data_IF_645181095870
#
_entry.id   IF_645181095870
#
_cell.length_a   1.000
_cell.length_b   1.000
_cell.length_c   1.000
_cell.angle_alpha   90.00
_cell.angle_beta   90.00
_cell.angle_gamma   90.00
#
_symmetry.space_group_name_H-M   'P 1'
#
loop_
_entity.id
_entity.type
_entity.pdbx_description
1 polymer ?
#
# COMPACT_ATOMS: atom_id res chain seq x y z
N UNK A 1 11.16 -11.96 11.18
CA UNK A 1 12.73 -11.39 11.43
C UNK A 1 13.53 -11.23 10.25
N UNK A 2 14.12 -9.73 11.18
CA UNK A 2 14.54 -9.03 9.79
C UNK A 2 15.91 -8.78 10.27
N UNK A 3 17.64 -9.43 9.67
CA UNK A 3 18.41 -8.86 9.74
C UNK A 3 18.94 -8.18 8.97
N UNK A 4 19.77 -7.00 9.73
CA UNK A 4 20.54 -5.73 9.43
C UNK A 4 19.82 -4.95 8.60
N UNK A 5 18.98 -4.37 9.37
CA UNK A 5 18.07 -3.62 8.94
C UNK A 5 18.64 -2.05 8.30
N UNK A 6 17.95 -1.50 7.29
CA UNK A 6 18.11 -0.08 6.48
C UNK A 6 17.85 1.01 7.08
N UNK A 7 17.16 1.22 8.45
CA UNK A 7 16.81 2.12 8.70
C UNK A 7 17.67 2.91 9.97
N UNK A 8 17.75 4.27 9.83
CA UNK A 8 18.67 4.70 11.31
C UNK A 8 18.39 4.51 12.10
N UNK A 9 19.04 4.29 12.82
CA UNK A 9 18.77 4.08 14.64
C UNK A 9 18.27 2.55 14.80
N UNK A 10 18.36 1.34 13.57
CA UNK A 10 18.13 -0.32 13.92
C UNK A 10 19.41 -0.97 13.48
N UNK A 11 19.48 -1.71 14.50
CA UNK A 11 20.90 -2.67 14.39
C UNK A 11 20.76 -4.02 14.96
N UNK A 12 21.07 -4.48 14.27
CA UNK A 12 20.99 -5.99 14.47
C UNK A 12 20.67 -7.00 13.81
N UNK A 13 19.49 -7.46 14.56
CA UNK A 13 18.01 -8.65 14.44
C UNK A 13 16.90 -8.38 14.44
N UNK A 14 16.18 -7.94 14.31
CA UNK A 14 14.78 -7.35 15.02
C UNK A 14 13.82 -9.04 14.54
N UNK A 15 13.17 -9.16 15.40
CA UNK A 15 12.10 -9.85 16.03
C UNK A 15 10.75 -9.89 16.00
N UNK A 16 9.20 -10.04 15.44
CA UNK A 16 8.20 -9.94 16.39
C UNK A 16 7.52 -10.92 15.70
N UNK A 17 6.57 -10.55 16.92
CA UNK A 17 5.16 -12.05 16.73
C UNK A 17 4.02 -11.40 16.76
N UNK A 18 3.47 -10.57 15.43
CA UNK A 18 2.61 -9.74 15.31
C UNK A 18 1.13 -10.59 15.07
N UNK A 19 -0.07 -10.68 16.42
CA UNK A 19 -0.85 -11.31 16.53
C UNK A 19 -2.18 -9.84 16.29
N UNK A 20 -3.29 -10.67 15.24
CA UNK A 20 -4.43 -9.88 14.74
C UNK A 20 -5.79 -10.90 14.89
N UNK A 21 -6.55 -10.28 15.84
CA UNK A 21 -8.18 -10.91 16.28
C UNK A 21 -8.95 -9.92 15.56
N UNK A 22 -9.86 -9.94 14.52
CA UNK A 22 -11.13 -9.69 14.30
C UNK A 22 -12.19 -9.85 14.60
N UNK A 23 -13.11 -9.56 14.81
CA UNK A 23 -15.02 -10.16 15.54
C UNK A 23 -15.57 -8.90 14.03
N UNK A 24 -16.42 -9.56 13.33
CA UNK A 24 -17.51 -8.79 12.50
C UNK A 24 -18.98 -8.62 12.68
N UNK A 25 -19.80 -7.79 13.02
CA UNK A 25 -21.13 -8.56 12.99
C UNK A 25 -21.53 -7.63 12.14
N UNK A 26 -22.75 -7.95 11.54
CA UNK A 26 -23.07 -7.44 10.81
C UNK A 26 -25.19 -7.78 10.67
N UNK A 27 -26.02 -6.65 10.44
CA UNK A 27 -27.15 -7.17 9.92
C UNK A 27 -27.27 -6.17 8.55
N UNK A 28 -28.23 -7.15 7.73
CA UNK A 28 -28.71 -7.05 6.61
C UNK A 28 -30.40 -7.20 6.36
N UNK A 29 -30.78 -5.67 6.13
CA UNK A 29 -32.41 -5.50 5.51
C UNK A 29 -32.26 -5.74 4.33
N UNK A 30 -33.47 -5.40 3.49
CA UNK A 30 -33.68 -5.16 1.92
C UNK A 30 -33.02 -3.51 1.33
N UNK A 31 -32.87 -2.67 2.32
CA UNK A 31 -32.77 -1.35 2.08
C UNK A 31 -31.20 -1.24 2.91
N UNK A 32 -31.54 -1.13 3.97
CA UNK A 32 -30.37 -0.89 5.38
C UNK A 32 -29.46 -1.93 5.74
N UNK A 33 -28.30 -1.91 5.79
CA UNK A 33 -27.28 -2.41 6.32
C UNK A 33 -26.50 -1.82 7.63
N UNK A 34 -26.09 -2.76 8.48
CA UNK A 34 -25.29 -2.22 9.54
C UNK A 34 -23.88 -3.15 9.83
N UNK A 35 -22.73 -2.45 9.94
CA UNK A 35 -21.91 -3.40 9.93
C UNK A 35 -20.65 -2.75 10.88
N UNK A 36 -20.30 -3.37 12.17
CA UNK A 36 -19.54 -2.87 12.60
C UNK A 36 -18.15 -4.57 13.28
N UNK A 37 -17.11 -3.71 13.10
CA UNK A 37 -16.08 -4.85 12.99
C UNK A 37 -14.83 -4.20 13.58
N UNK A 38 -14.20 -5.00 14.76
CA UNK A 38 -13.61 -4.82 16.12
C UNK A 38 -12.11 -5.27 15.66
N UNK A 39 -11.32 -4.71 16.08
CA UNK A 39 -9.78 -5.40 15.78
C UNK A 39 -8.86 -5.19 16.99
N UNK A 40 -8.19 -6.21 17.38
CA UNK A 40 -7.03 -6.79 18.52
C UNK A 40 -5.84 -6.77 17.71
N UNK A 41 -4.74 -5.88 17.60
CA UNK A 41 -3.84 -6.32 16.81
C UNK A 41 -2.31 -5.39 17.62
N UNK A 42 -1.85 -6.58 17.59
CA UNK A 42 -0.59 -6.71 18.96
C UNK A 42 0.43 -6.72 18.31
N UNK A 43 1.71 -6.72 18.81
CA UNK A 43 3.30 -7.16 18.36
C UNK A 43 3.89 -7.16 19.77
N UNK A 44 4.43 -8.60 19.72
CA UNK A 44 4.53 -9.56 20.80
C UNK A 44 6.18 -9.53 20.73
N UNK A 45 7.03 -9.61 21.67
CA UNK A 45 8.37 -10.49 21.35
C UNK A 45 9.04 -9.38 20.38
N UNK A 46 9.20 -7.61 21.18
CA UNK A 46 9.57 -7.04 20.05
C UNK A 46 10.78 -6.12 20.77
N UNK A 47 12.14 -6.49 20.28
CA UNK A 47 13.44 -6.32 20.94
C UNK A 47 13.48 -4.73 21.17
N UNK A 48 14.26 -4.89 22.10
CA UNK A 48 14.75 -3.65 23.01
C UNK A 48 15.01 -2.57 22.27
N UNK A 49 14.26 -1.54 22.23
CA UNK A 49 14.87 -0.50 21.07
C UNK A 49 14.55 0.11 19.97
N UNK A 50 13.12 -1.28 19.69
CA UNK A 50 12.29 -1.24 18.54
C UNK A 50 10.81 -0.46 19.10
N UNK A 51 10.90 0.51 18.04
CA UNK A 51 9.39 1.18 18.65
C UNK A 51 8.25 0.59 17.99
N UNK A 52 7.33 0.20 18.73
CA UNK A 52 6.18 -0.17 18.50
C UNK A 52 5.36 0.86 17.97
N UNK A 53 5.00 0.94 16.80
CA UNK A 53 4.44 1.75 16.11
C UNK A 53 2.51 1.31 16.14
N UNK A 54 1.98 2.78 15.86
CA UNK A 54 0.35 2.30 15.41
C UNK A 54 0.65 1.84 13.76
N UNK A 55 1.50 0.93 13.21
CA UNK A 55 1.68 0.18 11.82
C UNK A 55 1.70 -0.84 12.43
N UNK A 56 2.64 -1.00 13.39
CA UNK A 56 2.88 -2.61 13.67
C UNK A 56 1.55 -3.08 15.12
N UNK A 57 1.23 -1.63 16.01
CA UNK A 57 -0.24 -2.22 16.99
C UNK A 57 -0.78 -1.16 16.66
N UNK A 58 -1.97 -1.96 16.79
CA UNK A 58 -3.45 -1.09 17.60
C UNK A 58 -4.56 -2.16 18.22
N UNK A 59 -4.49 -2.14 19.28
CA UNK A 59 -5.23 -2.61 20.63
C UNK A 59 -6.34 -2.08 20.60
N UNK A 60 -7.43 -2.75 20.62
CA UNK A 60 -8.78 -3.13 21.13
C UNK A 60 -9.81 -1.42 20.26
N UNK A 61 -9.39 -2.28 18.59
CA UNK A 61 -9.85 -0.86 17.90
C UNK A 61 -11.15 -0.95 17.33
N UNK A 62 -11.77 -0.35 16.97
CA UNK A 62 -12.98 0.08 16.10
C UNK A 62 -12.53 0.11 14.45
N UNK A 63 -12.38 -0.69 13.68
CA UNK A 63 -11.84 -0.44 12.53
C UNK A 63 -13.18 -0.07 11.13
N UNK A 64 -14.25 -0.32 11.88
CA UNK A 64 -15.29 -0.34 10.75
C UNK A 64 -16.41 -0.23 11.80
N UNK A 65 -17.39 1.05 11.47
CA UNK A 65 -18.85 1.52 11.95
C UNK A 65 -19.44 1.99 11.64
N UNK A 66 -20.49 1.16 10.25
CA UNK A 66 -21.16 2.29 9.86
C UNK A 66 -22.80 1.44 9.50
N UNK A 67 -23.52 2.16 8.85
CA UNK A 67 -24.82 2.18 7.94
C UNK A 67 -24.77 2.14 6.59
N UNK A 68 -25.43 2.14 6.21
CA UNK A 68 -26.10 2.19 4.63
C UNK A 68 -26.89 1.62 4.06
N UNK A 69 -27.46 2.43 3.05
CA UNK A 69 -28.74 2.25 2.07
C UNK A 69 -28.41 1.77 1.47
N UNK A 70 -29.03 0.99 0.33
CA UNK A 70 -29.08 0.46 -1.13
C UNK A 70 -30.58 0.78 -1.96
N UNK A 71 -30.25 0.98 -3.23
CA UNK A 71 -31.21 1.57 -4.00
C UNK A 71 -31.11 0.88 -5.21
N UNK A 72 -32.01 0.30 -5.28
CA UNK A 72 -31.72 -0.25 -6.74
C UNK A 72 -32.81 0.15 -7.90
N UNK A 73 -32.27 0.09 -9.32
CA UNK A 73 -33.57 0.62 -10.15
C UNK A 73 -33.93 1.99 -9.92
N UNK A 74 -32.84 2.72 -9.42
CA UNK A 74 -33.00 3.86 -9.12
C UNK A 74 -33.97 5.07 -10.77
N UNK A 75 -34.51 5.57 -10.57
CA UNK A 75 -35.72 6.07 -11.22
C UNK A 75 -35.74 5.29 -12.44
N UNK A 76 -36.25 3.87 -12.23
CA UNK A 76 -36.41 3.31 -13.86
C UNK A 76 -35.11 2.90 -14.49
N UNK A 77 -33.96 3.59 -14.57
CA UNK A 77 -33.15 3.83 -15.00
C UNK A 77 -31.99 2.78 -15.22
N UNK A 78 -32.48 1.12 -14.01
CA UNK A 78 -31.36 0.17 -13.96
C UNK A 78 -29.99 0.51 -13.09
N UNK A 79 -29.79 1.39 -12.63
CA UNK A 79 -28.85 1.93 -11.55
C UNK A 79 -29.25 1.40 -10.10
N UNK A 80 -27.64 1.02 -9.85
CA UNK A 80 -28.31 0.87 -7.86
C UNK A 80 -27.13 1.85 -7.46
N UNK A 81 -27.54 2.40 -6.16
CA UNK A 81 -26.62 3.36 -5.46
C UNK A 81 -26.56 2.69 -4.04
N UNK A 82 -25.74 2.88 -3.48
CA UNK A 82 -25.24 2.30 -2.19
C UNK A 82 -24.40 4.02 -1.54
N UNK A 83 -25.14 3.82 -0.36
CA UNK A 83 -24.10 5.20 0.28
C UNK A 83 -24.22 4.41 1.76
N UNK A 84 -23.18 4.93 2.47
CA UNK A 84 -22.42 3.98 3.39
C UNK A 84 -21.89 5.27 4.57
N UNK A 85 -22.54 5.36 5.65
CA UNK A 85 -21.80 6.16 6.07
C UNK A 85 -21.38 6.14 7.90
N UNK A 86 -20.42 6.39 8.05
CA UNK A 86 -19.60 6.21 9.29
C UNK A 86 -17.96 5.65 9.30
N UNK A 87 -17.68 5.27 9.84
CA UNK A 87 -16.10 4.41 10.39
C UNK A 87 -16.24 3.53 9.18
N UNK A 88 -15.43 3.24 7.86
CA UNK A 88 -15.28 2.41 6.54
C UNK A 88 -14.13 2.32 6.82
N UNK A 89 -13.78 1.38 5.76
CA UNK A 89 -12.25 1.16 5.19
C UNK A 89 -12.56 1.13 3.58
N UNK A 90 -11.50 1.36 2.90
CA UNK A 90 -12.03 1.65 1.55
C UNK A 90 -10.34 0.61 0.86
N UNK A 91 -10.58 -0.01 -0.37
CA UNK A 91 -9.77 -0.85 -1.08
C UNK A 91 -10.21 -0.02 -2.73
N UNK A 92 -9.17 0.71 -3.38
CA UNK A 92 -9.67 1.07 -4.59
C UNK A 92 -8.53 0.95 -5.73
N UNK A 93 -8.92 0.34 -6.88
CA UNK A 93 -7.99 0.11 -8.32
C UNK A 93 -7.40 -1.71 -7.32
N UNK A 94 -5.81 -1.34 -7.74
CA UNK A 94 -5.16 -2.09 -7.10
C UNK A 94 -4.47 -1.83 -5.87
N UNK A 95 -5.04 -0.71 -5.23
CA UNK A 95 -4.65 -0.40 -3.84
C UNK A 95 -3.43 0.32 -3.51
N UNK A 96 -3.11 0.81 -5.17
CA UNK A 96 -1.92 1.62 -5.02
C UNK A 96 -1.91 2.79 -4.12
N UNK A 97 -2.83 3.88 -4.11
CA UNK A 97 -2.78 5.16 -3.51
C UNK A 97 -4.11 5.09 -2.36
N UNK A 98 -5.20 4.21 -1.87
CA UNK A 98 -5.87 3.77 -1.33
C UNK A 98 -6.38 2.80 -1.09
N UNK A 99 -5.90 2.21 0.42
CA UNK A 99 -6.29 0.49 0.53
C UNK A 99 -6.05 0.33 2.57
N UNK A 100 -7.03 -0.81 2.13
CA UNK A 100 -7.28 -1.28 3.74
C UNK A 100 -5.96 -1.50 4.48
N UNK A 101 -5.05 -2.20 3.80
CA UNK A 101 -4.14 -2.92 4.18
C UNK A 101 -4.27 -4.25 4.91
N UNK A 102 -4.16 -5.48 4.41
CA UNK A 102 -3.75 -6.98 4.75
C UNK A 102 -2.88 -7.17 5.30
N UNK A 103 -1.40 -6.71 4.78
CA UNK A 103 -0.44 -7.76 5.36
C UNK A 103 0.11 -7.20 7.03
N UNK A 104 0.20 -5.47 6.76
CA UNK A 104 0.26 -5.25 8.04
C UNK A 104 -0.74 -5.09 9.21
N UNK A 105 -0.26 -5.26 10.28
CA UNK A 105 -1.00 -5.71 11.54
C UNK A 105 -1.91 -4.66 11.56
N UNK A 106 -1.79 -3.35 11.70
CA UNK A 106 -2.99 -2.66 11.82
C UNK A 106 -3.73 -1.90 10.08
N UNK A 107 -5.04 -1.50 10.51
CA UNK A 107 -5.33 -0.88 9.11
C UNK A 107 -5.88 0.16 9.30
N UNK A 108 -5.79 0.82 7.36
CA UNK A 108 -6.28 2.34 7.56
C UNK A 108 -7.97 2.04 8.00
N UNK A 109 -8.36 3.36 8.50
CA UNK A 109 -10.21 3.44 8.37
C UNK A 109 -9.93 5.27 8.23
N UNK A 110 -11.15 5.11 8.09
CA UNK A 110 -11.84 6.61 7.41
C UNK A 110 -13.02 6.85 7.69
N UNK A 111 -13.40 7.71 8.64
CA UNK A 111 -14.94 7.99 9.18
C UNK A 111 -15.51 9.78 8.08
N UNK A 112 -16.53 9.59 7.96
CA UNK A 112 -17.34 9.78 7.00
C UNK A 112 -18.25 9.39 6.06
N UNK A 113 -18.28 9.48 4.37
CA UNK A 113 -19.49 9.17 3.71
C UNK A 113 -18.39 8.42 2.27
N UNK A 114 -19.00 7.61 2.14
CA UNK A 114 -18.79 6.72 0.70
C UNK A 114 -20.11 6.17 0.10
N UNK A 115 -19.77 6.86 -1.15
CA UNK A 115 -21.25 6.58 -1.95
C UNK A 115 -20.76 5.75 -3.58
N UNK A 116 -21.40 4.63 -3.91
CA UNK A 116 -21.48 3.64 -5.25
C UNK A 116 -22.71 3.95 -6.05
N UNK A 117 -22.09 4.06 -7.24
CA UNK A 117 -23.02 4.21 -8.47
C UNK A 117 -22.72 3.19 -9.08
N UNK A 118 -23.56 2.35 -9.55
CA UNK A 118 -23.08 1.08 -10.27
C UNK A 118 -24.60 0.60 -11.80
N UNK A 119 -23.87 0.51 -12.79
CA UNK A 119 -24.62 0.15 -14.10
C UNK A 119 -24.34 -1.92 -14.14
N UNK A 120 -24.69 -2.88 -13.05
CA UNK A 120 -24.22 -3.73 -13.35
C UNK A 120 -23.04 -4.25 -13.29
N UNK A 121 -22.26 -4.95 -14.38
CA UNK A 121 -21.21 -5.27 -14.57
C UNK A 121 -20.09 -4.17 -15.79
N UNK A 122 -20.96 -3.40 -16.24
CA UNK A 122 -20.35 -2.71 -16.94
C UNK A 122 -19.19 -1.83 -16.99
N UNK A 123 -19.83 -0.78 -15.67
CA UNK A 123 -19.21 0.07 -14.82
C UNK A 123 -19.39 0.65 -13.61
N UNK A 124 -18.98 0.82 -12.77
CA UNK A 124 -18.82 1.47 -11.26
C UNK A 124 -18.35 2.78 -11.20
N UNK A 125 -18.80 3.68 -10.14
CA UNK A 125 -18.31 5.06 -9.62
C UNK A 125 -18.22 4.87 -8.41
N UNK A 126 -17.30 5.57 -7.91
CA UNK A 126 -17.38 5.98 -6.32
C UNK A 126 -16.80 7.37 -5.95
N UNK A 127 -17.55 7.53 -5.16
CA UNK A 127 -17.10 9.25 -4.49
C UNK A 127 -17.48 8.67 -2.92
N UNK A 128 -16.25 9.68 -2.19
CA UNK A 128 -16.03 9.73 -1.03
C UNK A 128 -15.66 11.04 -0.18
N UNK A 129 -15.84 11.47 1.13
CA UNK A 129 -15.39 12.53 1.92
C UNK A 129 -15.41 11.67 2.96
N UNK A 130 -14.10 11.78 3.33
CA UNK A 130 -13.56 11.31 4.99
C UNK A 130 -12.49 12.12 5.71
N UNK A 131 -12.66 11.77 6.87
CA UNK A 131 -11.53 11.84 7.39
C UNK A 131 -10.72 10.78 7.50
N UNK A 132 -9.56 10.68 7.71
CA UNK A 132 -8.14 9.21 7.80
C UNK A 132 -8.26 9.34 9.20
N UNK A 133 -8.47 8.23 10.30
CA UNK A 133 -8.68 7.81 11.28
C UNK A 133 -6.91 7.82 11.94
N UNK A 134 -6.56 8.76 12.34
CA UNK A 134 -5.80 8.61 13.57
C UNK A 134 -5.28 7.39 14.27
N UNK A 135 -4.75 6.38 14.28
CA UNK A 135 -4.80 5.08 14.81
C UNK A 135 -3.89 5.38 16.25
N UNK A 136 -4.60 4.85 17.44
CA UNK A 136 -3.83 4.47 18.55
C UNK A 136 -3.39 3.40 18.93
N UNK A 137 -2.00 3.24 19.62
CA UNK A 137 -1.04 2.21 19.75
C UNK A 137 -2.69 1.18 20.47
N UNK A 138 -2.85 1.89 21.39
CA UNK A 138 -3.58 1.35 22.63
C UNK A 138 -4.73 1.85 22.53
N UNK A 139 -6.36 1.37 23.07
CA UNK A 139 -7.26 1.71 22.85
C UNK A 139 -8.36 1.98 21.60
N UNK A 140 -9.26 2.25 21.52
CA UNK A 140 -10.40 2.91 20.46
C UNK A 140 -9.73 3.99 19.71
N UNK A 141 -9.62 4.11 18.54
CA UNK A 141 -9.14 5.25 17.84
C UNK A 141 -9.95 6.37 17.64
N UNK A 142 -10.10 7.65 17.81
CA UNK A 142 -10.56 8.74 18.08
C UNK A 142 -11.57 8.72 16.38
N UNK A 143 -12.86 9.18 16.86
CA UNK A 143 -13.75 9.31 15.88
C UNK A 143 -13.51 10.38 14.76
N UNK A 144 -13.74 11.08 13.43
CA UNK A 144 -13.19 12.24 13.18
C UNK A 144 -11.92 12.59 12.90
N UNK A 145 -10.82 11.81 13.52
CA UNK A 145 -9.11 12.16 13.10
C UNK A 145 -8.85 13.16 14.01
N UNK A 146 -7.39 13.09 14.59
CA UNK A 146 -7.41 14.09 15.99
C UNK A 146 -6.32 15.11 14.38
N UNK A 147 -6.16 14.76 13.23
CA UNK A 147 -5.12 16.08 12.56
C UNK A 147 -6.30 16.72 11.76
N UNK A 148 -7.36 17.05 11.67
CA UNK A 148 -8.54 18.14 10.19
C UNK A 148 -8.29 17.40 9.41
N UNK A 149 -7.91 16.12 9.04
CA UNK A 149 -7.47 16.26 7.55
C UNK A 149 -8.64 15.88 6.68
N UNK A 150 -9.32 16.36 5.68
CA UNK A 150 -9.83 15.92 4.76
C UNK A 150 -9.44 15.25 3.65
N UNK A 151 -10.17 14.27 3.09
CA UNK A 151 -9.67 13.61 2.00
C UNK A 151 -11.28 12.71 1.24
N UNK A 152 -10.68 13.47 0.40
CA UNK A 152 -12.12 13.13 -0.43
C UNK A 152 -12.03 12.87 -2.35
N UNK A 153 -12.86 12.30 -2.75
CA UNK A 153 -12.77 12.06 -4.34
C UNK A 153 -13.43 11.11 -4.90
N UNK A 154 -13.15 11.49 -5.83
CA UNK A 154 -13.87 10.04 -7.16
C UNK A 154 -13.30 9.34 -7.83
N UNK A 155 -13.83 7.88 -8.05
CA UNK A 155 -13.04 6.54 -9.08
C UNK A 155 -14.16 6.00 -9.74
N UNK A 156 -13.73 5.95 -11.01
CA UNK A 156 -14.67 5.52 -12.05
C UNK A 156 -13.85 4.51 -12.34
N UNK A 157 -14.59 3.18 -12.73
CA UNK A 157 -13.82 2.08 -13.36
C UNK A 157 -15.37 1.26 -14.65
N UNK A 158 -14.33 1.05 -15.88
CA UNK A 158 -15.15 0.64 -16.77
C UNK A 158 -15.09 -0.45 -17.21
N UNK A 159 -15.41 -1.77 -17.29
CA UNK A 159 -15.24 -3.22 -18.14
C UNK A 159 -16.39 -3.22 -19.56
N UNK A 160 -16.87 -2.42 -19.81
CA UNK A 160 -17.90 -2.51 -21.18
C UNK A 160 -16.73 -2.96 -22.47
N UNK A 161 -15.53 -2.36 -21.99
CA UNK A 161 -14.24 -3.06 -22.91
C UNK A 161 -13.91 -4.75 -22.57
N UNK A 162 -13.80 -5.49 -23.50
CA UNK A 162 -13.77 -7.20 -22.66
C UNK A 162 -12.35 -7.18 -22.80
N UNK A 163 -11.60 -6.61 -23.21
CA UNK A 163 -10.10 -6.77 -23.09
C UNK A 163 -9.35 -5.74 -22.59
N UNK A 164 -10.17 -4.41 -22.10
CA UNK A 164 -9.98 -3.09 -21.22
C UNK A 164 -10.94 -2.67 -20.12
N UNK A 165 -9.82 -3.03 -18.96
CA UNK A 165 -10.36 -2.11 -18.23
C UNK A 165 -9.84 -0.80 -17.89
N UNK A 166 -10.56 0.30 -17.61
CA UNK A 166 -9.80 1.51 -17.59
C UNK A 166 -10.59 1.84 -16.18
N UNK A 167 -10.06 2.82 -15.14
CA UNK A 167 -10.00 3.44 -14.02
C UNK A 167 -9.74 4.85 -14.38
N UNK A 168 -10.18 5.87 -13.83
CA UNK A 168 -9.98 7.36 -13.54
C UNK A 168 -10.39 7.46 -12.45
N UNK A 169 -9.85 8.54 -12.16
CA UNK A 169 -10.15 8.67 -10.57
C UNK A 169 -9.07 10.12 -10.22
N UNK A 170 -10.14 11.14 -9.34
CA UNK A 170 -9.08 11.86 -8.54
C UNK A 170 -9.53 11.87 -7.09
N UNK A 171 -7.97 12.45 -6.17
CA UNK A 171 -8.33 12.31 -4.88
C UNK A 171 -7.76 14.02 -4.66
N UNK A 172 -8.27 14.35 -3.74
CA UNK A 172 -7.84 15.44 -2.85
C UNK A 172 -7.91 15.58 -1.10
N UNK A 173 -6.75 16.15 -0.83
CA UNK A 173 -6.16 15.94 0.50
C UNK A 173 -5.70 17.60 1.13
N UNK A 174 -6.32 17.43 2.09
CA UNK A 174 -6.08 18.59 2.48
C UNK A 174 -5.87 18.57 4.18
N UNK A 175 -4.74 18.66 4.51
CA UNK A 175 -4.23 18.41 6.30
C UNK A 175 -4.24 20.10 6.52
N UNK A 176 -4.46 19.91 8.05
CA UNK A 176 -4.24 21.43 8.85
C UNK A 176 -3.66 20.66 9.94
N UNK A 177 -2.00 20.34 10.17
CA UNK A 177 -1.60 20.15 11.22
C UNK A 177 -0.99 20.72 12.04
N UNK A 178 -0.99 20.48 13.31
CA UNK A 178 -0.07 21.35 14.08
C UNK A 178 0.98 21.49 13.78
N UNK A 179 2.21 20.48 13.05
CA UNK A 179 3.06 20.85 12.41
C UNK A 179 3.18 20.98 11.25
N UNK A 180 3.42 22.42 10.89
CA UNK A 180 3.76 23.07 9.36
C UNK A 180 4.35 22.04 8.48
N UNK A 181 5.35 21.29 9.11
CA UNK A 181 5.94 20.51 8.05
C UNK A 181 5.82 19.50 7.32
N UNK A 182 4.29 18.88 7.99
CA UNK A 182 3.55 17.59 7.41
C UNK A 182 2.54 17.68 6.78
N UNK A 183 2.21 19.24 6.55
CA UNK A 183 1.14 19.87 5.41
C UNK A 183 1.10 19.00 3.66
N UNK A 184 -0.48 18.32 3.88
CA UNK A 184 -0.22 18.14 2.48
C UNK A 184 -1.77 18.78 2.17
N UNK A 185 -1.66 19.65 0.85
CA UNK A 185 -2.88 20.53 0.59
C UNK A 185 -2.49 19.91 -1.17
N UNK A 186 -2.40 19.03 -1.65
CA UNK A 186 -2.67 18.84 -3.44
C UNK A 186 -4.13 17.52 -3.44
N UNK A 187 -3.69 18.12 -4.86
CA UNK A 187 -4.69 16.79 -5.55
C UNK A 187 -3.71 15.74 -6.52
N UNK A 188 -4.55 14.51 -6.45
CA UNK A 188 -4.37 13.77 -7.15
C UNK A 188 -5.03 13.09 -8.45
N UNK A 189 -4.47 12.74 -10.19
CA UNK A 189 -5.22 13.04 -11.29
C UNK A 189 -4.47 11.21 -11.67
N UNK A 190 -5.37 10.29 -11.70
CA UNK A 190 -4.65 8.90 -12.25
C UNK A 190 -5.82 8.10 -13.33
N UNK A 191 -4.58 8.02 -13.85
CA UNK A 191 -5.55 6.29 -15.06
C UNK A 191 -5.02 5.34 -15.13
N UNK A 192 -5.62 4.35 -14.76
CA UNK A 192 -5.50 2.92 -15.30
C UNK A 192 -5.53 2.37 -16.29
N UNK A 193 -5.46 1.83 -17.06
CA UNK A 193 -5.42 0.66 -17.95
C UNK A 193 -4.73 -0.63 -17.75
N UNK A 194 -6.03 -1.89 -17.86
CA UNK A 194 -5.37 -3.06 -17.70
C UNK A 194 -6.20 -4.10 -18.31
N UNK A 195 -5.63 -5.47 -18.75
CA UNK A 195 -6.37 -6.70 -19.36
C UNK A 195 -6.06 -7.62 -18.19
N UNK A 196 -6.93 -8.71 -17.65
CA UNK A 196 -6.59 -9.65 -16.84
C UNK A 196 -6.03 -10.91 -17.16
N UNK A 197 -5.07 -11.42 -16.33
CA UNK A 197 -4.12 -13.01 -16.55
C UNK A 197 -5.50 -13.71 -17.53
N UNK A 198 -5.41 -14.68 -18.20
CA UNK A 198 -5.79 -15.53 -19.03
C UNK A 198 -4.77 -16.37 -19.34
N UNK A 199 -5.24 -18.10 -19.03
CA UNK A 199 -4.22 -19.11 -19.74
C UNK A 199 -4.08 -18.47 -21.27
N UNK A 200 -2.74 -18.80 -21.93
CA UNK A 200 -2.44 -19.06 -23.02
C UNK A 200 -2.45 -17.55 -23.78
N UNK A 201 -2.38 -16.45 -22.47
CA UNK A 201 -2.41 -15.17 -23.90
C UNK A 201 -1.68 -13.91 -22.73
N UNK A 202 -1.49 -13.11 -23.25
CA UNK A 202 -0.74 -11.75 -22.72
C UNK A 202 -1.53 -10.94 -21.78
N UNK A 203 -1.22 -10.95 -20.62
CA UNK A 203 -2.15 -9.34 -19.65
C UNK A 203 -1.03 -8.17 -19.72
N UNK A 204 -1.77 -7.23 -19.27
CA UNK A 204 -0.66 -5.94 -19.05
C UNK A 204 -1.67 -5.60 -18.23
N UNK A 205 -1.23 -4.26 -17.30
CA UNK A 205 -1.34 -3.22 -16.45
C UNK A 205 -0.65 -2.01 -16.22
N UNK A 206 -1.22 -1.17 -16.74
CA UNK A 206 -0.33 0.69 -16.98
C UNK A 206 -1.39 1.60 -15.57
N UNK A 207 -0.55 1.77 -15.23
CA UNK A 207 -1.18 2.87 -13.77
C UNK A 207 -0.41 4.20 -13.53
N UNK A 208 -1.20 5.67 -14.19
CA UNK A 208 -0.21 6.76 -13.97
C UNK A 208 -1.10 7.74 -12.95
N UNK A 209 -0.37 8.51 -12.07
CA UNK A 209 -0.80 9.63 -11.59
C UNK A 209 -0.02 10.61 -11.32
N UNK A 210 -0.73 11.60 -10.81
CA UNK A 210 -0.01 12.64 -11.41
C UNK A 210 -0.39 13.77 -9.54
N UNK A 211 0.41 14.56 -9.19
CA UNK A 211 0.16 15.27 -8.10
C UNK A 211 0.84 16.58 -8.02
N UNK A 212 -0.20 17.63 -8.00
CA UNK A 212 -0.23 19.27 -7.93
C UNK A 212 -1.11 19.93 -6.33
N UNK A 213 -0.08 20.82 -5.90
CA UNK A 213 -0.44 21.59 -5.09
C UNK A 213 0.29 21.91 -4.07
N UNK A 214 0.57 22.09 -2.75
CA UNK A 214 1.50 22.74 -1.64
C UNK A 214 1.67 21.33 -0.33
N UNK A 215 3.23 21.38 -0.25
CA UNK A 215 3.16 20.53 0.60
C UNK A 215 4.48 21.16 1.79
N UNK A 216 3.80 20.99 2.99
CA UNK A 216 4.95 21.43 4.50
C UNK A 216 6.28 20.82 3.99
N UNK A 217 7.18 20.98 5.06
CA UNK A 217 8.72 21.03 4.97
C UNK A 217 8.85 21.73 6.08
N UNK A 218 10.42 21.40 6.63
CA UNK A 218 11.07 22.16 7.84
C UNK A 218 11.42 23.97 7.30
N UNK A 219 11.22 23.88 6.00
CA UNK A 219 11.86 25.14 5.48
C UNK A 219 10.38 26.28 5.05
N UNK A 220 9.22 25.94 5.56
CA UNK A 220 8.67 26.10 4.79
C UNK A 220 7.03 25.36 4.19
N UNK A 221 6.61 25.93 3.28
CA UNK A 221 5.85 25.83 2.30
C UNK A 221 6.14 25.22 1.04
N UNK A 222 6.49 24.85 -0.36
CA UNK A 222 6.87 24.15 -1.32
C UNK A 222 5.84 23.83 -2.48
N UNK A 223 5.52 24.38 -3.48
CA UNK A 223 4.85 23.66 -5.03
C UNK A 223 5.29 22.30 -4.82
N UNK A 224 3.69 21.58 -4.58
CA UNK A 224 3.89 20.22 -5.04
C UNK A 224 3.70 19.84 -6.79
N UNK A 225 4.66 19.31 -7.62
CA UNK A 225 4.33 18.48 -8.59
C UNK A 225 5.09 17.43 -8.28
N UNK A 226 4.08 16.02 -8.37
CA UNK A 226 4.99 14.53 -8.46
C UNK A 226 4.01 13.59 -9.39
N UNK A 227 5.00 12.56 -9.59
CA UNK A 227 3.64 11.78 -10.42
C UNK A 227 4.97 10.71 -9.83
N UNK A 228 3.86 9.27 -10.39
CA UNK A 228 3.92 7.95 -10.56
C UNK A 228 3.48 7.29 -11.71
N UNK A 229 4.72 6.14 -11.87
CA UNK A 229 3.88 5.56 -13.22
C UNK A 229 4.12 3.93 -12.68
N UNK A 230 3.48 2.92 -13.38
CA UNK A 230 3.42 1.55 -12.62
C UNK A 230 2.99 0.95 -14.62
N UNK A 231 4.09 -0.11 -15.05
CA UNK A 231 3.94 -0.99 -15.87
C UNK A 231 4.07 -2.09 -15.79
N UNK A 232 3.22 -3.14 -16.43
CA UNK A 232 3.40 -4.59 -16.61
C UNK A 232 3.11 -5.72 -17.17
N UNK A 233 3.59 -6.06 -18.21
CA UNK A 233 3.43 -7.83 -18.89
C UNK A 233 3.29 -8.55 -18.56
N UNK A 234 2.10 -9.49 -18.57
CA UNK A 234 2.40 -10.91 -18.18
C UNK A 234 2.40 -11.90 -19.28
N UNK A 235 2.71 -12.90 -18.84
CA UNK A 235 1.80 -13.97 -19.82
C UNK A 235 2.21 -15.28 -18.95
N UNK A 236 0.66 -15.99 -19.15
CA UNK A 236 0.21 -17.02 -18.60
C UNK A 236 0.43 -18.12 -19.28
N UNK A 237 1.37 -19.26 -19.24
CA UNK A 237 1.19 -20.58 -19.55
C UNK A 237 0.43 -21.51 -19.80
N UNK A 238 0.07 -22.59 -20.53
CA UNK A 238 -1.11 -23.35 -20.74
C UNK A 238 -0.47 -24.99 -20.37
N UNK A 239 0.19 -24.95 -19.47
CA UNK A 239 0.87 -26.06 -18.67
C UNK A 239 -0.16 -26.32 -17.72
N UNK A 240 0.06 -27.68 -16.92
CA UNK A 240 -0.47 -27.67 -15.29
C UNK A 240 -0.39 -27.03 -14.42
N UNK A 241 1.10 -26.49 -13.57
CA UNK A 241 1.47 -25.74 -13.00
C UNK A 241 1.49 -24.34 -13.16
N UNK A 242 1.15 -23.97 -14.31
CA UNK A 242 -0.02 -22.49 -14.90
C UNK A 242 0.91 -21.68 -13.82
N UNK A 243 2.50 -21.39 -14.82
CA UNK A 243 3.35 -20.42 -14.88
C UNK A 243 2.99 -19.16 -15.36
N UNK A 244 2.94 -18.34 -14.52
CA UNK A 244 2.84 -17.04 -15.40
C UNK A 244 4.21 -15.80 -14.88
N UNK A 245 4.78 -15.40 -15.97
CA UNK A 245 6.10 -14.50 -16.11
C UNK A 245 5.29 -13.31 -15.97
N UNK A 246 5.74 -12.22 -15.38
CA UNK A 246 5.46 -10.89 -14.90
C UNK A 246 6.99 -9.78 -15.14
N UNK A 247 6.88 -9.28 -16.29
CA UNK A 247 7.55 -7.94 -16.39
C UNK A 247 7.30 -6.90 -15.52
N UNK A 248 7.56 -5.86 -15.20
CA UNK A 248 6.88 -4.98 -14.43
C UNK A 248 8.20 -3.78 -13.79
N UNK A 249 7.85 -2.40 -14.54
CA UNK A 249 8.55 -1.25 -13.97
C UNK A 249 7.54 -0.64 -13.04
N UNK A 250 8.37 0.18 -11.95
CA UNK A 250 7.63 0.84 -10.72
C UNK A 250 8.66 2.42 -10.61
N UNK A 251 7.99 3.76 -10.66
CA UNK A 251 8.44 5.08 -10.75
C UNK A 251 7.68 6.05 -9.94
N UNK A 252 8.31 6.40 -9.11
CA UNK A 252 7.41 7.65 -8.37
C UNK A 252 8.67 8.49 -7.98
N UNK A 253 8.21 9.81 -8.65
CA UNK A 253 9.06 11.15 -8.68
C UNK A 253 9.60 11.45 -7.28
N UNK A 254 10.79 11.93 -7.44
CA UNK A 254 11.37 12.75 -5.70
C UNK A 254 11.78 14.12 -6.06
N UNK A 255 12.34 15.23 -5.02
CA UNK A 255 12.70 16.48 -4.93
C UNK A 255 13.74 16.30 -5.89
N UNK A 256 14.13 16.85 -6.74
CA UNK A 256 15.52 16.98 -7.71
C UNK A 256 16.58 17.63 -6.53
N UNK A 257 15.80 19.07 -6.58
CA UNK A 257 16.63 20.30 -5.42
C UNK A 257 15.63 20.44 -3.88
N UNK A 258 16.38 19.72 -2.74
CA UNK A 258 15.64 19.73 -1.77
C UNK A 258 15.88 21.34 -0.83
N UNK A 259 16.61 22.07 -1.47
CA UNK A 259 16.91 22.94 -1.13
C UNK A 259 15.81 24.41 -1.94
N UNK A 260 15.14 24.08 -2.59
CA UNK A 260 14.56 24.84 -3.85
C UNK A 260 13.08 25.07 -3.36
N UNK A 261 12.27 25.67 -4.15
CA UNK A 261 10.70 25.86 -3.91
C UNK A 261 9.76 24.91 -4.42
N UNK A 262 10.20 24.13 -4.99
CA UNK A 262 9.53 22.87 -5.50
C UNK A 262 9.68 21.71 -4.65
N UNK A 263 8.68 20.75 -4.07
CA UNK A 263 8.89 19.35 -4.35
C UNK A 263 8.47 18.48 -5.41
N UNK A 264 9.42 17.51 -5.40
CA UNK A 264 9.00 16.70 -6.54
C UNK A 264 8.83 15.20 -5.97
N UNK A 265 8.46 15.31 -4.89
CA UNK A 265 8.11 13.77 -4.56
C UNK A 265 6.70 13.49 -3.86
N UNK A 266 6.53 12.05 -4.85
CA UNK A 266 5.31 11.18 -5.03
C UNK A 266 4.71 11.05 -3.47
N UNK A 267 3.65 11.41 -2.91
CA UNK A 267 2.90 11.44 -1.92
C UNK A 267 1.83 10.03 -2.01
N UNK A 268 2.47 8.97 -1.34
CA UNK A 268 1.84 7.53 -1.40
C UNK A 268 0.35 7.28 -0.80
N UNK A 269 -0.29 8.75 -0.41
CA UNK A 269 -1.26 8.54 0.06
C UNK A 269 -1.66 7.25 1.31
N UNK A 270 -2.98 6.64 1.46
CA UNK A 270 -2.98 5.63 2.20
C UNK A 270 -3.16 4.19 1.54
N UNK A 271 -2.22 4.19 0.48
CA UNK A 271 -1.99 3.00 -0.48
C UNK A 271 -0.99 1.78 0.53
N UNK A 272 -1.58 0.38 -0.30
CA UNK A 272 -0.44 -0.32 0.42
C UNK A 272 0.43 -0.80 -1.08
N UNK A 273 1.43 -1.97 -0.23
CA UNK A 273 2.84 -1.96 -1.01
C UNK A 273 3.48 -3.27 -0.82
N UNK A 274 2.99 -3.67 -0.29
CA UNK A 274 3.73 -5.41 0.39
C UNK A 274 3.68 -6.27 -1.08
N UNK A 275 2.30 -6.09 -2.22
CA UNK A 275 2.02 -7.23 -2.93
C UNK A 275 2.64 -7.14 -4.19
N UNK A 276 3.43 -5.84 -4.26
CA UNK A 276 4.07 -5.29 -5.81
C UNK A 276 5.59 -4.76 -5.61
N UNK A 277 5.48 -4.30 -3.99
CA UNK A 277 7.44 -3.70 -4.36
C UNK A 277 7.86 -4.78 -2.94
N UNK A 278 7.64 -4.32 -2.12
CA UNK A 278 8.53 -6.03 -0.97
C UNK A 278 7.51 -5.78 0.22
N UNK A 279 7.81 -6.99 1.03
CA UNK A 279 7.07 -7.41 2.32
C UNK A 279 7.64 -5.94 3.15
N UNK A 280 6.41 -5.72 3.57
CA UNK A 280 6.26 -5.03 5.06
C UNK A 280 5.85 -5.31 6.39
N UNK A 281 5.64 -4.47 7.41
CA UNK A 281 5.92 -4.71 8.46
C UNK A 281 7.21 -4.05 8.92
N UNK A 282 8.19 -4.63 9.68
CA UNK A 282 9.46 -4.36 10.54
C UNK A 282 10.22 -3.95 9.93
N UNK A 283 10.13 -4.94 8.23
CA UNK A 283 11.27 -4.98 7.47
C UNK A 283 10.42 -3.86 6.14
N UNK A 284 9.95 -3.72 5.45
CA UNK A 284 9.27 -2.71 4.56
C UNK A 284 10.05 -1.74 3.94
N UNK A 285 11.13 -1.95 3.31
CA UNK A 285 12.02 -0.82 2.64
C UNK A 285 11.49 -0.18 2.02
N UNK A 286 10.67 -0.18 0.58
CA UNK A 286 9.98 0.81 -0.40
C UNK A 286 8.64 0.99 -0.32
N UNK A 287 8.72 2.30 -0.97
CA UNK A 287 7.35 3.23 -0.86
C UNK A 287 7.50 3.65 -2.41
N UNK A 288 6.09 3.88 -2.78
CA UNK A 288 6.11 4.47 -3.88
C UNK A 288 6.51 6.25 -3.98
N UNK A 289 7.31 6.53 -3.05
CA UNK A 289 7.97 7.75 -3.17
C UNK A 289 9.17 7.94 -3.63
N UNK A 290 9.92 8.26 -4.53
CA UNK A 290 11.37 8.64 -4.56
C UNK A 290 12.31 7.29 -5.13
N UNK A 291 11.28 6.58 -6.00
CA UNK A 291 12.18 5.24 -6.17
C UNK A 291 11.86 5.15 -8.07
N UNK A 292 12.51 4.47 -8.54
CA UNK A 292 12.61 3.56 -9.73
C UNK A 292 13.10 2.29 -9.47
N UNK A 293 11.76 1.11 -10.32
CA UNK A 293 12.29 -0.32 -10.05
C UNK A 293 11.72 -0.87 -11.18
N UNK A 294 12.55 -1.40 -12.10
CA UNK A 294 12.61 -2.96 -12.68
C UNK A 294 12.56 -4.31 -11.93
N UNK A 295 11.77 -5.14 -12.43
CA UNK A 295 11.67 -6.27 -11.98
C UNK A 295 11.01 -7.11 -12.52
N UNK A 296 11.40 -8.91 -12.07
CA UNK A 296 10.12 -9.45 -12.61
C UNK A 296 9.83 -10.62 -11.78
N UNK A 297 8.75 -11.54 -11.71
CA UNK A 297 7.84 -12.06 -11.26
C UNK A 297 7.40 -13.23 -12.15
N UNK A 298 7.71 -14.70 -11.01
CA UNK A 298 7.59 -15.92 -11.92
C UNK A 298 6.10 -16.48 -10.41
N UNK A 299 4.81 -16.76 -11.04
CA UNK A 299 3.62 -17.33 -10.22
C UNK A 299 4.01 -18.50 -10.64
N UNK A 300 3.52 -19.76 -10.17
CA UNK A 300 3.01 -21.12 -10.65
C UNK A 300 2.42 -21.88 -9.36
N UNK A 301 1.64 -22.98 -9.39
CA UNK A 301 1.23 -23.41 -8.85
C UNK A 301 1.56 -25.12 -9.15
N UNK A 302 2.75 -25.38 -7.77
CA UNK A 302 2.90 -26.96 -7.35
C UNK A 302 1.95 -27.87 -7.88
N UNK A 303 2.16 -28.63 -8.30
CA UNK A 303 1.85 -30.28 -9.16
C UNK A 303 0.66 -30.79 -7.62
N UNK A 304 -0.26 -31.41 -7.86
CA UNK A 304 -1.47 -32.39 -7.55
C UNK A 304 -2.03 -32.03 -6.05
N UNK A 305 -2.98 -31.48 -5.64
CA UNK A 305 -3.39 -31.83 -4.19
C UNK A 305 -3.19 -29.95 -3.34
N UNK A 306 -2.21 -28.96 -4.07
CA UNK A 306 -2.05 -27.93 -3.98
C UNK A 306 -2.67 -26.66 -3.93
N UNK A 307 -3.55 -26.44 -3.14
CA UNK A 307 -4.47 -25.05 -3.35
C UNK A 307 -3.46 -24.02 -2.91
N UNK A 308 -2.58 -23.59 -4.06
CA UNK A 308 -1.91 -22.07 -3.28
C UNK A 308 -1.06 -22.06 -4.56
N UNK A 309 -0.08 -21.06 -4.17
CA UNK A 309 0.73 -20.19 -5.04
C UNK A 309 2.61 -20.21 -4.90
N UNK A 310 3.18 -20.26 -5.56
CA UNK A 310 4.49 -20.30 -5.25
C UNK A 310 5.07 -18.89 -6.11
N UNK A 311 5.26 -17.67 -5.46
CA UNK A 311 6.15 -16.86 -6.56
C UNK A 311 7.65 -16.22 -5.97
N UNK A 312 8.19 -16.08 -6.98
CA UNK A 312 9.54 -15.51 -7.07
C UNK A 312 9.85 -14.31 -7.72
N UNK A 313 10.10 -13.60 -6.99
CA UNK A 313 10.59 -12.16 -7.51
C UNK A 313 12.04 -11.49 -7.44
N UNK A 314 12.54 -10.68 -8.77
CA UNK A 314 13.22 -10.18 -8.10
C UNK A 314 13.35 -8.58 -8.97
N UNK A 315 13.90 -8.09 -7.93
CA UNK A 315 13.86 -6.17 -8.15
C UNK A 315 15.06 -5.90 -8.12
N UNK A 316 15.47 -4.57 -8.98
CA UNK A 316 16.19 -3.60 -8.62
C UNK A 316 15.81 -2.29 -8.33
N UNK A 317 16.51 -1.56 -7.49
CA UNK A 317 16.03 -0.31 -7.15
C UNK A 317 16.93 0.76 -6.76
N UNK A 318 16.39 1.95 -7.59
CA UNK A 318 16.91 3.15 -7.34
C UNK A 318 16.25 4.39 -6.54
N UNK A 319 16.59 5.40 -5.89
CA UNK A 319 16.21 6.57 -5.76
C UNK A 319 15.55 7.52 -7.65
N UNK A 320 14.58 7.41 -7.71
CA UNK A 320 14.58 8.88 -8.27
C UNK A 320 15.21 10.19 -8.45
N UNK A 321 15.72 10.46 -7.24
CA UNK A 321 16.65 11.76 -6.99
C UNK A 321 16.96 11.29 -6.18
N UNK A 322 18.83 11.55 -6.36
CA UNK A 322 19.79 10.87 -5.24
C UNK A 322 19.62 11.74 -4.53
N UNK A 323 19.42 13.11 -4.22
CA UNK A 323 19.50 14.20 -3.37
C UNK A 323 18.00 14.02 -2.26
N UNK A 324 17.16 12.94 -2.74
CA UNK A 324 15.86 13.51 -1.60
C UNK A 324 16.24 11.65 -1.02
N UNK A 325 14.68 11.82 0.00
CA UNK A 325 15.11 10.71 0.92
C UNK A 325 14.85 9.73 0.38
N UNK A 326 15.48 8.64 1.01
CA UNK A 326 14.67 7.29 0.55
C UNK A 326 13.97 7.21 1.76
N UNK A 327 12.82 7.31 1.07
CA UNK A 327 11.84 7.24 2.18
C UNK A 327 11.30 6.23 3.04
N UNK A 328 10.94 6.50 3.98
CA UNK A 328 10.96 5.23 5.35
C UNK A 328 11.77 4.72 6.04
N UNK A 329 12.97 4.93 5.72
CA UNK A 329 14.53 4.70 5.60
C UNK A 329 15.33 5.52 6.81
N UNK A 330 15.22 7.07 6.76
CA UNK A 330 15.51 7.82 7.24
C UNK A 330 16.70 8.62 6.50
N UNK A 331 17.07 7.93 5.82
CA UNK A 331 18.11 8.31 5.54
C UNK A 331 17.79 9.25 4.15
N UNK A 332 18.96 10.18 4.07
CA UNK A 332 18.96 11.00 2.84
C UNK A 332 20.75 11.42 3.06
N UNK A 333 20.87 12.11 1.75
CA UNK A 333 22.20 12.82 1.02
C UNK A 333 21.48 13.92 0.70
N UNK A 334 21.41 14.99 1.21
CA UNK A 334 21.41 16.29 0.08
C UNK A 334 22.47 16.53 -0.57
N UNK A 335 23.64 15.93 -0.70
CA UNK A 335 24.47 16.30 -1.75
C UNK A 335 24.84 15.53 -3.04
N UNK A 336 23.78 14.35 -3.02
CA UNK A 336 23.57 13.37 -3.81
C UNK A 336 25.32 12.54 -4.23
N UNK A 337 25.81 12.75 -3.37
CA UNK A 337 27.49 12.05 -3.29
C UNK A 337 27.49 10.59 -3.59
N UNK A 338 26.32 9.88 -2.19
CA UNK A 338 26.40 8.56 -2.30
C UNK A 338 25.57 8.05 -3.33
N UNK A 339 24.86 8.62 -4.51
CA UNK A 339 24.82 7.95 -5.27
C UNK A 339 23.03 7.69 -5.90
N UNK A 340 22.58 6.66 -6.24
CA UNK A 340 21.52 6.19 -6.59
C UNK A 340 20.87 4.61 -5.99
N UNK A 341 21.72 4.52 -6.54
CA UNK A 341 21.65 2.67 -6.24
C UNK A 341 21.28 2.09 -4.93
N UNK A 342 20.14 1.88 -4.74
CA UNK A 342 19.42 1.08 -3.11
C UNK A 342 19.96 -0.43 -3.54
N UNK A 343 20.08 -1.08 -4.31
CA UNK A 343 20.45 -2.54 -4.01
C UNK A 343 19.23 -3.11 -5.00
N UNK A 344 19.54 -4.36 -4.70
CA UNK A 344 18.24 -5.46 -5.35
C UNK A 344 17.88 -6.55 -4.54
N UNK A 345 16.23 -6.88 -4.87
CA UNK A 345 16.43 -8.20 -3.66
C UNK A 345 15.32 -9.44 -4.52
N UNK A 346 15.56 -10.41 -3.79
CA UNK A 346 14.46 -11.42 -4.28
C UNK A 346 13.81 -12.04 -3.35
N UNK A 347 12.58 -12.17 -3.41
CA UNK A 347 11.40 -12.79 -2.64
C UNK A 347 11.39 -13.55 -3.14
N UNK A 348 11.45 -14.91 -2.32
CA UNK A 348 9.98 -16.16 -2.65
C UNK A 348 8.93 -16.34 -1.45
N UNK A 349 7.50 -16.17 -1.75
CA UNK A 349 6.69 -16.68 -1.12
C UNK A 349 5.58 -17.67 -1.51
N UNK A 350 5.45 -18.68 -0.45
CA UNK A 350 4.76 -19.83 -0.72
C UNK A 350 3.18 -19.08 -0.10
N UNK A 351 2.11 -19.10 -0.35
CA UNK A 351 0.76 -19.38 -0.10
C UNK A 351 0.21 -20.33 -0.14
N UNK A 352 -0.29 -21.35 0.61
CA UNK A 352 -1.33 -22.92 0.56
C UNK A 352 -2.89 -22.22 1.27
N UNK A 353 -3.77 -22.73 0.73
CA UNK A 353 -5.13 -22.84 1.25
C UNK A 353 -4.74 -24.25 1.49
N UNK A 354 -5.12 -24.50 2.81
CA UNK A 354 -5.66 -25.65 3.41
C UNK A 354 -6.89 -25.96 2.99
N UNK A 355 -7.73 -25.33 3.86
CA UNK A 355 -9.00 -25.26 3.81
C UNK A 355 -9.83 -24.07 3.47
N UNK A 356 -11.26 -23.99 3.76
CA UNK A 356 -11.71 -22.57 3.36
C UNK A 356 -11.32 -21.73 4.28
N UNK A 357 -11.57 -22.29 5.17
CA UNK A 357 -11.31 -21.50 6.79
C UNK A 357 -9.67 -21.08 7.15
N UNK A 358 -8.71 -21.79 6.69
CA UNK A 358 -7.15 -21.86 6.61
C UNK A 358 -6.11 -21.03 5.56
N UNK A 359 -5.67 -20.62 6.19
CA UNK A 359 -4.58 -19.65 4.94
C UNK A 359 -3.41 -19.59 5.54
N UNK A 360 -2.10 -20.63 5.34
CA UNK A 360 -0.58 -20.16 5.29
C UNK A 360 -0.29 -18.92 4.39
N UNK A 361 0.94 -18.60 4.89
CA UNK A 361 1.81 -17.63 3.65
C UNK A 361 2.86 -17.40 4.69
N UNK A 362 4.42 -18.08 4.43
CA UNK A 362 5.75 -17.63 4.37
C UNK A 362 6.18 -17.14 3.05
N UNK A 363 7.32 -16.01 3.60
CA UNK A 363 8.14 -15.79 2.27
C UNK A 363 9.35 -15.65 3.19
N UNK A 364 10.60 -15.36 2.27
CA UNK A 364 11.82 -15.20 2.25
C UNK A 364 12.57 -13.48 1.46
N UNK A 365 12.80 -12.68 1.48
CA UNK A 365 13.42 -11.28 1.13
C UNK A 365 14.75 -11.79 1.34
N UNK A 366 15.57 -11.61 0.16
CA UNK A 366 16.96 -11.25 0.97
C UNK A 366 17.17 -9.89 0.20
N UNK A 367 17.60 -8.82 0.62
CA UNK A 367 17.81 -7.54 0.13
C UNK A 367 19.35 -6.85 -0.16
N UNK A 368 19.60 -7.30 -1.48
CA UNK A 368 21.43 -7.06 -1.58
C UNK A 368 22.06 -5.60 -1.47
N UNK A 369 22.28 -5.16 -0.28
CA UNK A 369 22.27 -3.33 -0.04
C UNK A 369 23.53 -2.59 -1.20
N UNK A 370 22.91 -1.63 -1.97
CA UNK A 370 23.57 -1.34 -3.14
C UNK A 370 24.66 0.00 -2.90
N UNK A 371 25.25 0.62 -3.93
CA UNK A 371 26.39 1.43 -3.31
C UNK A 371 25.46 2.92 -2.20
N UNK A 372 24.16 3.10 -2.89
CA UNK A 372 23.75 4.49 -1.72
C UNK A 372 23.93 4.22 -0.34
N UNK A 373 23.39 3.24 0.51
CA UNK A 373 23.33 2.58 1.64
C UNK A 373 24.94 1.73 2.30
N UNK A 374 25.64 1.89 1.21
CA UNK A 374 26.96 1.12 1.48
C UNK A 374 28.15 3.00 1.69
N UNK A 375 27.69 3.76 0.97
CA UNK A 375 28.16 5.27 0.73
C UNK A 375 28.13 5.72 2.22
N UNK A 376 26.67 6.05 2.77
CA UNK A 376 26.35 5.78 3.86
C UNK A 376 26.57 5.50 5.09
N UNK A 377 26.62 3.92 4.62
CA UNK A 377 27.17 3.34 6.41
C UNK A 377 28.26 3.98 6.40
N UNK A 378 29.37 4.44 5.98
CA UNK A 378 30.76 4.87 6.32
C UNK A 378 30.28 5.84 7.64
N UNK A 379 28.78 6.47 7.56
CA UNK A 379 29.24 7.59 8.66
C UNK A 379 28.29 7.31 9.99
N UNK A 380 29.33 7.53 11.09
CA UNK A 380 27.92 6.71 12.31
C UNK A 380 26.91 7.24 12.50
N UNK A 381 26.57 6.28 13.16
CA UNK A 381 25.11 6.22 13.43
C UNK A 381 23.80 5.78 11.95
N UNK A 382 24.48 5.24 11.23
CA UNK A 382 23.76 4.98 9.73
C UNK A 382 23.61 3.50 9.70
N UNK A 383 22.97 2.73 9.36
CA UNK A 383 22.48 1.07 9.10
C UNK A 383 24.12 0.46 8.51
N UNK A 384 24.45 -0.90 8.78
CA UNK A 384 25.55 -1.48 8.04
C UNK A 384 25.30 -1.86 6.96
N UNK A 385 26.56 -1.57 6.26
CA UNK A 385 26.43 -1.95 4.74
C UNK A 385 26.16 -3.78 4.35
N UNK A 386 26.03 -4.61 5.54
CA UNK A 386 25.74 -5.71 5.54
C UNK A 386 24.14 -6.03 4.71
N UNK A 387 23.96 -6.58 3.61
CA UNK A 387 23.05 -6.97 3.46
C UNK A 387 22.21 -7.46 3.92
N UNK A 388 20.77 -7.46 4.01
CA UNK A 388 19.19 -7.60 4.83
C UNK A 388 18.79 -9.26 4.51
N UNK A 389 18.31 -9.38 5.72
CA UNK A 389 17.38 -10.66 5.26
C UNK A 389 15.88 -10.39 5.78
N UNK A 390 15.09 -11.04 5.24
CA UNK A 390 13.58 -10.84 6.00
C UNK A 390 12.77 -12.36 5.91
N UNK A 391 12.63 -12.82 6.97
CA UNK A 391 11.85 -13.75 6.75
C UNK A 391 10.65 -13.86 8.11
N UNK A 392 9.53 -14.36 7.32
CA UNK A 392 7.97 -14.27 7.89
C UNK A 392 7.15 -15.63 7.17
N UNK A 393 6.61 -15.84 8.82
CA UNK A 393 5.25 -16.72 8.77
C UNK A 393 3.89 -16.56 9.00
N UNK A 394 2.99 -16.52 8.02
CA UNK A 394 1.59 -16.04 8.68
C UNK A 394 0.62 -17.15 8.69
N UNK A 395 -0.04 -17.54 9.09
CA UNK A 395 -1.52 -18.03 9.36
C UNK A 395 -2.47 -17.23 9.51
N UNK A 396 -3.95 -17.48 9.01
CA UNK A 396 -4.77 -16.76 8.86
C UNK A 396 -5.94 -17.44 8.53
N UNK A 397 -6.94 -17.47 10.03
CA UNK A 397 -7.82 -18.70 10.29
C UNK A 397 -9.01 -17.58 10.36
N UNK A 398 -10.02 -18.44 9.68
CA UNK A 398 -11.54 -17.42 9.71
C UNK A 398 -12.72 -18.26 9.89
N UNK A 399 -13.84 -18.29 10.93
CA UNK A 399 -15.04 -18.61 11.39
C UNK A 399 -15.92 -18.19 10.39
#
# INVERSE_FOLDING_TARGET
VASNPFRTGQFGTDEQLALRTRARLGFSGKIFRFLAEFQDARAEFVDSGERVSSGTQNKNDIVQLFGSATFRNVLGTGFRTDLHVGRLTMDFGRRRLIARNRFRNSTNAFDGVHWYLDRGAAWHMRAFFVLPVSRKINGVSDFFGADDTLFWGVYYESKQIPWLRTNVYYFGINDRPSNPASLRQHSTFGLRVSKRPKRGAFDYEAETAWQVGTVGTTGGKKDLFAYTHHAQIGYAFKIKTTPRLVIQYDYASGTRDPSGSQNGTFDRLYGGRNWELAPAGIFGPFFRSNISSPGARIFFRPLAGFIGTIMVKYRAWWLAQSRDAWFGSGLQDATGGSGNFLGQDVEVKVTWRQSRNLLFSAGYDHFFKGSYIKNLAKIPGNPSATDSDYFYIQSEIRF
#
